data_IF_118847341434
#
_entry.id   IF_118847341434
#
_cell.length_a   1.000
_cell.length_b   1.000
_cell.length_c   1.000
_cell.angle_alpha   90.00
_cell.angle_beta   90.00
_cell.angle_gamma   90.00
#
_symmetry.space_group_name_H-M   'P 1'
#
loop_
_entity.id
_entity.type
_entity.pdbx_description
1 polymer ?
#
# COMPACT_ATOMS: atom_id res chain seq x y z
N UNK A 1 5.97 -7.77 -24.46
CA UNK A 1 5.92 -8.27 -23.30
C UNK A 1 4.18 -8.07 -23.02
N UNK A 2 3.06 -8.31 -23.54
CA UNK A 2 1.56 -7.75 -23.32
C UNK A 2 1.34 -7.59 -22.06
N UNK A 3 0.97 -6.29 -21.54
CA UNK A 3 0.69 -5.94 -19.99
C UNK A 3 -0.89 -6.97 -19.98
N UNK A 4 -0.13 -7.78 -18.56
CA UNK A 4 -1.75 -8.58 -18.25
C UNK A 4 -2.28 -7.22 -17.38
N UNK A 5 -4.12 -7.71 -17.64
CA UNK A 5 -4.93 -6.96 -17.05
C UNK A 5 -4.73 -6.07 -15.83
N UNK A 6 -3.71 -6.52 -15.05
CA UNK A 6 -2.98 -6.12 -13.71
C UNK A 6 -2.22 -4.82 -14.06
N UNK A 7 -1.73 -4.63 -15.50
CA UNK A 7 -0.47 -4.01 -15.60
C UNK A 7 -1.32 -2.53 -16.33
N UNK A 8 -2.07 -2.21 -15.62
CA UNK A 8 -2.88 -0.87 -16.51
C UNK A 8 -2.04 0.45 -16.31
N UNK A 9 -1.87 1.14 -17.05
CA UNK A 9 -1.53 2.60 -16.40
C UNK A 9 -2.54 3.60 -15.76
N UNK A 10 -1.69 4.49 -15.17
CA UNK A 10 -2.67 4.96 -14.07
C UNK A 10 -4.23 5.78 -14.92
N UNK A 11 -3.99 6.07 -15.81
CA UNK A 11 -4.61 6.52 -17.51
C UNK A 11 -6.13 5.69 -17.50
N UNK A 12 -5.24 4.34 -17.60
CA UNK A 12 -6.08 3.42 -18.69
C UNK A 12 -6.91 3.23 -17.22
N UNK A 13 -6.61 3.28 -15.60
CA UNK A 13 -7.33 2.41 -14.64
C UNK A 13 -8.19 3.65 -14.10
N UNK A 14 -7.87 5.09 -14.14
CA UNK A 14 -8.83 5.87 -14.46
C UNK A 14 -10.48 5.70 -15.12
N UNK A 15 -10.07 5.48 -16.44
CA UNK A 15 -10.83 5.23 -17.46
C UNK A 15 -11.93 4.56 -17.00
N UNK A 16 -11.34 2.90 -16.97
CA UNK A 16 -12.44 1.93 -15.91
C UNK A 16 -13.07 2.07 -14.68
N UNK A 17 -12.35 2.64 -13.94
CA UNK A 17 -12.78 2.95 -12.17
C UNK A 17 -13.54 4.43 -12.24
N UNK A 18 -13.72 4.79 -13.13
CA UNK A 18 -13.70 6.60 -13.47
C UNK A 18 -13.64 7.85 -11.87
N UNK A 19 -11.96 7.33 -11.66
CA UNK A 19 -11.62 7.68 -10.75
C UNK A 19 -10.17 9.07 -11.24
N UNK A 20 -9.67 10.16 -10.63
CA UNK A 20 -9.20 10.67 -11.59
C UNK A 20 -7.34 10.16 -11.67
N UNK A 21 -6.67 10.24 -12.70
CA UNK A 21 -5.37 9.64 -12.53
C UNK A 21 -4.58 9.65 -11.43
N UNK A 22 -4.57 11.10 -10.85
CA UNK A 22 -4.08 11.07 -9.44
C UNK A 22 -4.59 10.32 -8.09
N UNK A 23 -5.58 10.03 -8.00
CA UNK A 23 -6.68 9.15 -7.09
C UNK A 23 -6.00 8.03 -7.58
N UNK A 24 -5.54 7.24 -8.43
CA UNK A 24 -5.73 5.81 -8.92
C UNK A 24 -3.57 6.07 -8.64
N UNK A 25 -3.19 6.83 -8.72
CA UNK A 25 -1.59 6.70 -8.35
C UNK A 25 -1.80 6.81 -7.37
N UNK A 26 -2.33 7.55 -6.56
CA UNK A 26 -1.96 7.52 -4.98
C UNK A 26 -2.62 6.13 -4.15
N UNK A 27 -3.72 5.49 -4.92
CA UNK A 27 -3.56 4.24 -4.67
C UNK A 27 -2.74 3.29 -4.52
N UNK A 28 -2.30 3.18 -5.62
CA UNK A 28 -1.26 2.64 -6.24
C UNK A 28 -0.42 2.79 -5.43
N UNK A 29 0.44 3.55 -5.19
CA UNK A 29 1.44 4.09 -4.30
C UNK A 29 1.54 3.32 -3.04
N UNK A 30 0.13 3.40 -2.15
CA UNK A 30 -0.43 3.27 -0.95
C UNK A 30 -0.47 1.48 -0.60
N UNK A 31 -1.20 1.08 -1.68
CA UNK A 31 -1.68 -0.23 -1.77
C UNK A 31 -1.47 -1.05 -2.51
N UNK A 32 -0.53 -0.93 -3.88
CA UNK A 32 -0.35 -1.83 -5.06
C UNK A 32 0.77 -1.88 -5.13
N UNK A 33 1.87 -1.10 -4.49
CA UNK A 33 3.31 -1.56 -4.48
C UNK A 33 3.67 -1.98 -4.06
N UNK A 34 4.48 -3.40 -4.49
CA UNK A 34 4.84 -4.24 -3.26
C UNK A 34 6.02 -3.93 -2.53
N UNK A 35 6.44 -2.97 -2.69
CA UNK A 35 7.45 -2.03 -1.86
C UNK A 35 6.93 -1.63 -0.92
N UNK A 36 5.92 -0.67 -0.64
CA UNK A 36 5.23 0.30 -0.02
C UNK A 36 4.39 -0.93 0.86
N UNK A 37 3.95 -2.13 0.52
CA UNK A 37 3.51 -3.45 0.81
C UNK A 37 4.00 -3.64 2.00
N UNK A 38 5.57 -3.94 1.86
CA UNK A 38 6.41 -4.09 2.41
C UNK A 38 6.59 -3.54 3.85
N UNK A 39 6.89 -2.19 3.55
CA UNK A 39 7.20 -1.40 4.61
C UNK A 39 5.75 -1.39 5.34
N UNK A 40 4.71 -1.42 4.51
CA UNK A 40 3.68 -1.26 5.59
C UNK A 40 3.67 -1.89 6.60
N UNK A 41 3.84 -3.14 5.86
CA UNK A 41 3.46 -4.70 6.59
C UNK A 41 4.89 -4.00 8.17
N UNK A 42 6.27 -3.90 7.92
CA UNK A 42 6.96 -3.62 8.54
C UNK A 42 6.45 -2.91 10.06
N UNK A 43 5.91 -1.16 9.57
CA UNK A 43 5.95 -0.49 10.67
C UNK A 43 4.34 -0.79 11.32
N UNK A 44 3.45 -2.00 10.79
CA UNK A 44 2.47 -2.61 11.77
C UNK A 44 3.63 -3.47 12.68
N UNK A 45 4.17 -4.57 12.02
CA UNK A 45 4.79 -5.21 13.28
C UNK A 45 5.60 -4.36 14.17
N UNK A 46 6.28 -3.19 13.78
CA UNK A 46 7.30 -2.31 14.73
C UNK A 46 6.46 -2.05 16.57
N UNK A 47 4.94 -1.48 15.41
CA UNK A 47 4.50 -0.42 16.24
C UNK A 47 3.63 -1.94 17.03
N UNK A 48 3.28 -2.89 16.73
CA UNK A 48 2.84 -4.15 17.96
C UNK A 48 3.83 -4.38 18.55
N UNK A 49 5.25 -4.59 18.04
CA UNK A 49 6.60 -4.71 18.96
C UNK A 49 6.85 -3.78 20.16
N UNK A 50 6.44 -2.42 20.08
CA UNK A 50 6.81 -1.65 20.55
C UNK A 50 5.78 -1.13 21.45
N UNK A 51 4.50 -1.24 21.11
CA UNK A 51 3.28 -2.06 22.23
C UNK A 51 3.48 -2.59 23.61
N UNK A 52 3.98 -3.95 22.41
CA UNK A 52 4.25 -5.40 23.58
C UNK A 52 5.56 -4.68 24.42
N UNK A 53 6.31 -4.39 24.22
CA UNK A 53 7.06 -3.92 25.47
C UNK A 53 7.25 -3.02 25.95
N UNK A 54 6.71 -1.74 25.80
CA UNK A 54 6.06 -1.16 26.93
C UNK A 54 4.79 -1.53 28.11
N UNK A 55 3.68 -2.17 27.40
CA UNK A 55 3.01 -2.78 28.57
C UNK A 55 3.68 -3.94 29.28
N UNK A 56 5.43 -4.86 28.83
CA UNK A 56 5.82 -5.15 29.41
C UNK A 56 6.67 -4.36 30.72
N UNK A 57 6.75 -3.08 30.48
CA UNK A 57 7.86 -2.47 31.22
C UNK A 57 7.31 -1.51 33.10
N UNK A 58 5.42 -1.58 32.31
CA UNK A 58 4.73 -0.81 33.32
C UNK A 58 4.51 -1.81 34.20
N UNK A 59 4.68 -3.22 34.16
CA UNK A 59 4.58 -4.27 35.17
C UNK A 59 5.74 -4.35 36.15
#
# INVERSE_FOLDING_TARGET
>A
MPRTEWQLADGEAAEITGWSPGRVAHIRKVYVDPERVVVALGERIAAKHFAKQRAKSEL
#
